data_IF_179903495954
#
_entry.id   IF_179903495954
#
_cell.length_a   1.000
_cell.length_b   1.000
_cell.length_c   1.000
_cell.angle_alpha   90.00
_cell.angle_beta   90.00
_cell.angle_gamma   90.00
#
_symmetry.space_group_name_H-M   'P 1'
#
loop_
_entity.id
_entity.type
_entity.pdbx_description
1 polymer ?
#
# COMPACT_ATOMS: atom_id res chain seq x y z
N UNK A 1 12.70 5.67 -3.47
CA UNK A 1 11.90 6.88 -4.47
C UNK A 1 13.19 7.91 -4.13
N UNK A 2 12.56 8.89 -4.81
CA UNK A 2 13.43 10.20 -4.56
C UNK A 2 12.48 10.97 -4.53
N UNK A 3 12.60 12.44 -3.74
CA UNK A 3 11.73 13.53 -3.77
C UNK A 3 12.39 14.18 -4.87
N UNK A 4 11.56 15.36 -4.66
CA UNK A 4 11.82 16.81 -5.25
C UNK A 4 13.47 17.26 -5.25
N UNK A 5 14.43 17.10 -4.44
CA UNK A 5 15.49 17.46 -3.69
C UNK A 5 16.38 16.43 -3.83
N UNK A 6 16.33 15.26 -4.18
CA UNK A 6 17.05 14.72 -4.99
C UNK A 6 17.38 13.60 -3.70
N UNK A 7 16.68 13.41 -2.87
CA UNK A 7 16.68 12.50 -1.52
C UNK A 7 15.89 11.36 -1.61
N UNK A 8 17.11 10.12 -1.68
CA UNK A 8 16.77 8.82 -1.98
C UNK A 8 16.35 8.17 -0.67
N UNK A 9 14.91 7.86 -0.62
CA UNK A 9 13.93 6.67 0.29
C UNK A 9 13.95 5.38 0.06
N UNK A 10 14.18 4.96 1.13
CA UNK A 10 13.49 3.32 0.98
C UNK A 10 12.97 2.93 2.94
N UNK A 11 12.21 2.15 2.47
CA UNK A 11 11.52 1.58 4.14
C UNK A 11 11.87 -0.09 4.13
N UNK A 12 11.87 -0.49 5.34
CA UNK A 12 12.13 -1.80 5.82
C UNK A 12 11.38 -1.88 7.34
N UNK A 13 11.04 -3.32 7.50
CA UNK A 13 11.07 -3.43 8.78
C UNK A 13 12.00 -3.96 9.39
N UNK A 14 12.73 -4.39 10.82
CA UNK A 14 13.49 -5.06 10.84
C UNK A 14 13.49 -6.17 11.15
N UNK A 15 14.88 -7.21 11.31
CA UNK A 15 14.19 -8.94 11.52
C UNK A 15 13.31 -9.62 11.99
N UNK A 16 12.45 -9.02 13.30
CA UNK A 16 11.06 -9.29 13.30
C UNK A 16 10.14 -8.74 13.06
N UNK A 17 10.30 -7.98 11.97
CA UNK A 17 9.07 -7.79 10.81
C UNK A 17 8.11 -6.75 11.86
N UNK A 18 8.19 -6.18 13.09
CA UNK A 18 7.52 -5.36 13.45
C UNK A 18 7.97 -3.67 13.73
N UNK A 19 8.73 -3.36 13.95
CA UNK A 19 9.46 -1.65 13.92
C UNK A 19 9.47 -1.37 12.05
N UNK A 20 9.34 -0.06 12.26
CA UNK A 20 8.95 0.06 10.88
C UNK A 20 10.50 1.27 11.34
N UNK A 21 11.36 0.81 9.86
CA UNK A 21 12.45 2.26 9.62
C UNK A 21 12.20 2.85 8.14
N UNK A 22 12.90 4.07 8.24
CA UNK A 22 13.12 4.51 6.84
C UNK A 22 14.75 4.76 6.87
N UNK A 23 15.43 4.77 5.53
CA UNK A 23 16.99 4.97 5.00
C UNK A 23 16.71 6.16 4.18
N UNK A 24 17.59 7.09 4.40
CA UNK A 24 17.41 8.55 3.72
C UNK A 24 18.93 8.46 3.05
N UNK A 25 19.11 8.94 2.10
CA UNK A 25 20.28 9.35 1.39
C UNK A 25 20.10 10.74 0.73
N UNK A 26 21.13 11.74 1.33
CA UNK A 26 21.44 13.04 0.64
C UNK A 26 22.54 13.02 -0.11
N UNK A 27 22.75 12.07 -0.96
CA UNK A 27 24.48 11.81 -1.70
C UNK A 27 23.90 10.81 -2.68
N UNK A 28 22.66 10.13 -3.56
CA UNK A 28 22.63 9.40 -4.20
C UNK A 28 23.26 8.47 -3.92
N UNK A 29 22.83 8.30 -2.94
CA UNK A 29 22.83 6.41 -2.38
C UNK A 29 24.12 6.19 -1.83
N UNK A 30 25.13 7.17 -2.11
CA UNK A 30 26.31 6.81 -0.91
C UNK A 30 26.47 6.63 0.66
N UNK A 31 26.11 7.26 1.00
CA UNK A 31 25.58 7.20 2.72
C UNK A 31 24.27 7.42 3.03
N UNK A 32 23.93 6.39 4.21
CA UNK A 32 22.34 6.65 4.72
C UNK A 32 22.02 6.65 5.87
N UNK A 33 21.25 7.29 6.06
CA UNK A 33 20.91 8.22 7.63
C UNK A 33 19.58 6.72 7.39
N UNK A 34 19.72 5.66 8.93
CA UNK A 34 18.69 5.08 9.16
C UNK A 34 17.56 5.63 10.69
N UNK A 35 16.35 5.66 10.45
CA UNK A 35 15.51 6.13 11.24
C UNK A 35 14.04 4.93 12.12
N UNK A 36 14.19 4.89 13.26
CA UNK A 36 12.58 4.34 13.20
C UNK A 36 11.64 5.54 13.27
N UNK A 37 10.42 4.99 12.50
CA UNK A 37 9.09 5.57 11.79
C UNK A 37 8.06 5.08 12.62
N UNK A 38 8.06 3.72 13.47
CA UNK A 38 6.97 3.42 13.96
C UNK A 38 7.69 2.29 15.13
N UNK A 39 7.23 2.16 16.19
CA UNK A 39 7.21 1.07 17.11
C UNK A 39 5.83 0.91 17.48
N UNK A 40 5.55 -0.73 18.03
CA UNK A 40 4.25 -0.98 18.34
C UNK A 40 3.69 -0.76 19.55
N UNK A 41 4.99 -0.48 20.41
CA UNK A 41 5.44 -1.09 21.58
C UNK A 41 6.01 -1.92 22.32
N UNK A 42 6.08 -2.61 23.76
CA UNK A 42 6.76 -3.93 23.96
C UNK A 42 5.81 -4.97 23.33
N UNK A 43 6.71 -6.00 22.57
CA UNK A 43 6.34 -7.13 22.26
C UNK A 43 6.51 -8.15 23.07
N UNK A 44 5.14 -8.75 23.55
CA UNK A 44 5.34 -9.83 23.51
C UNK A 44 5.45 -11.23 22.86
N UNK A 45 5.37 -12.41 22.73
CA UNK A 45 5.11 -13.46 21.79
C UNK A 45 4.23 -13.51 21.71
N UNK A 46 2.81 -13.25 22.57
CA UNK A 46 1.73 -13.12 22.29
C UNK A 46 0.52 -11.92 21.57
N UNK A 47 1.46 -10.92 21.91
CA UNK A 47 0.91 -9.36 21.20
C UNK A 47 1.69 -9.04 19.69
N UNK A 48 2.65 -9.87 18.84
CA UNK A 48 3.60 -9.14 17.99
C UNK A 48 2.51 -9.92 16.91
N UNK A 49 2.05 -9.08 16.29
CA UNK A 49 1.73 -9.47 15.00
C UNK A 49 2.80 -8.88 13.99
N UNK A 50 2.60 -9.46 12.59
CA UNK A 50 3.58 -9.27 12.21
C UNK A 50 3.22 -7.92 11.21
N UNK A 51 4.03 -6.95 11.02
CA UNK A 51 3.89 -6.08 10.42
C UNK A 51 4.62 -6.45 8.57
N UNK A 52 4.55 -7.12 8.71
CA UNK A 52 5.02 -7.77 7.41
C UNK A 52 4.37 -8.36 6.58
N UNK A 53 3.28 -7.78 5.79
CA UNK A 53 2.23 -8.57 4.90
C UNK A 53 2.28 -7.70 3.39
N UNK A 54 3.38 -8.06 2.62
CA UNK A 54 4.26 -7.60 1.57
C UNK A 54 5.19 -6.11 1.98
N UNK A 55 5.77 -6.03 1.44
CA UNK A 55 6.94 -4.90 2.07
C UNK A 55 6.31 -3.42 1.92
N UNK A 56 6.90 -2.96 3.52
CA UNK A 56 5.74 -1.47 3.35
C UNK A 56 6.11 -0.20 1.88
N UNK A 57 5.35 0.09 1.61
CA UNK A 57 5.92 0.78 0.11
C UNK A 57 5.70 2.97 0.39
N UNK A 58 6.93 3.31 0.01
CA UNK A 58 6.50 4.58 0.21
C UNK A 58 6.44 5.73 -0.91
N UNK A 59 6.13 6.71 -0.68
CA UNK A 59 6.13 7.84 -1.90
C UNK A 59 6.50 9.17 -1.09
N UNK A 60 6.83 9.87 -2.35
CA UNK A 60 6.78 11.18 -1.97
C UNK A 60 6.18 12.03 -2.70
N UNK A 61 5.40 13.23 -2.44
CA UNK A 61 4.66 14.35 -3.01
C UNK A 61 5.48 15.07 -3.80
N UNK A 62 4.69 16.09 -4.89
CA UNK A 62 5.48 17.14 -5.33
C UNK A 62 5.70 18.37 -4.30
N UNK A 63 5.49 18.70 -2.75
CA UNK A 63 5.61 19.40 -1.62
C UNK A 63 7.04 18.84 -0.83
N UNK A 64 7.57 17.22 -1.21
CA UNK A 64 8.12 16.52 -0.26
C UNK A 64 8.01 16.06 0.97
N UNK A 65 6.44 15.86 1.24
CA UNK A 65 6.22 15.29 1.89
C UNK A 65 5.72 14.00 1.58
N UNK A 66 6.22 12.85 2.76
CA UNK A 66 6.34 11.47 2.78
C UNK A 66 5.16 10.78 3.26
N UNK A 67 4.73 9.58 2.79
CA UNK A 67 3.41 8.56 2.75
C UNK A 67 4.48 7.87 2.80
N UNK A 68 3.73 6.55 4.23
CA UNK A 68 4.45 5.03 4.01
C UNK A 68 3.09 4.60 4.63
N UNK A 69 3.05 3.23 3.66
CA UNK A 69 1.98 2.34 3.93
C UNK A 69 2.46 1.25 4.22
N UNK A 70 2.03 0.09 5.11
CA UNK A 70 2.25 -1.22 5.59
C UNK A 70 1.08 -1.83 5.77
N UNK A 71 0.94 -3.50 5.95
CA UNK A 71 -0.09 -4.12 6.66
C UNK A 71 -0.03 -4.72 7.74
N UNK A 72 -0.81 -4.75 8.69
CA UNK A 72 -0.50 -5.96 9.92
C UNK A 72 -1.05 -7.22 9.47
N UNK A 73 -1.52 -7.58 8.11
CA UNK A 73 -2.22 -8.72 7.80
C UNK A 73 -3.95 -8.49 7.74
N UNK A 74 -4.39 -7.48 8.36
CA UNK A 74 -5.62 -7.33 9.14
C UNK A 74 -6.11 -6.00 8.38
N UNK A 75 -4.90 -4.97 8.70
CA UNK A 75 -5.52 -3.69 8.27
C UNK A 75 -4.18 -3.23 7.60
N UNK A 76 -4.27 -1.98 6.44
CA UNK A 76 -3.56 -1.30 6.01
C UNK A 76 -3.96 0.06 6.79
N UNK A 77 -2.67 0.60 6.81
CA UNK A 77 -2.32 1.39 7.63
C UNK A 77 -1.66 2.71 6.79
N UNK A 78 -1.59 3.74 7.01
CA UNK A 78 -0.98 5.15 6.75
C UNK A 78 -0.22 5.66 7.67
N UNK A 79 1.00 6.29 7.68
CA UNK A 79 1.98 7.26 8.27
C UNK A 79 2.15 7.90 7.10
N UNK A 80 2.51 9.86 8.09
CA UNK A 80 2.83 10.63 6.84
C UNK A 80 3.85 11.05 7.23
N UNK A 81 4.97 12.31 6.90
CA UNK A 81 5.85 13.36 7.14
C UNK A 81 5.75 13.84 6.49
N UNK A 82 6.12 15.48 6.65
CA UNK A 82 5.98 16.59 6.35
C UNK A 82 7.60 17.44 6.46
N UNK A 83 8.58 16.90 6.92
CA UNK A 83 9.68 17.17 7.60
C UNK A 83 11.09 16.33 6.87
N UNK A 84 10.75 15.60 5.95
CA UNK A 84 11.68 14.81 5.24
C UNK A 84 11.74 13.75 5.50
N UNK A 85 10.99 13.20 6.49
CA UNK A 85 11.35 12.26 7.20
C UNK A 85 11.52 11.89 8.78
N UNK A 86 11.79 13.56 9.24
CA UNK A 86 12.14 13.48 10.49
C UNK A 86 11.07 13.41 12.23
N UNK A 87 10.10 13.26 11.00
CA UNK A 87 8.89 12.80 12.56
C UNK A 87 7.84 12.70 11.53
N UNK A 88 7.02 11.80 12.77
CA UNK A 88 5.98 11.13 11.72
C UNK A 88 4.83 11.05 12.19
N UNK A 89 3.37 10.82 11.92
CA UNK A 89 2.31 10.83 12.47
C UNK A 89 2.43 9.06 13.00
N UNK A 90 1.26 9.21 13.81
CA UNK A 90 1.05 7.77 14.52
C UNK A 90 0.30 6.99 13.70
N UNK A 91 0.21 6.01 12.99
CA UNK A 91 -0.01 5.02 12.08
C UNK A 91 -1.78 5.14 12.09
N UNK A 92 -2.51 5.65 10.91
CA UNK A 92 -3.98 5.28 11.03
C UNK A 92 -4.03 4.34 10.25
N UNK A 93 -5.27 3.70 10.59
CA UNK A 93 -6.18 2.46 9.24
C UNK A 93 -6.68 3.57 7.91
N UNK A 94 -6.30 2.72 6.92
CA UNK A 94 -7.11 3.59 5.82
C UNK A 94 -8.17 2.58 5.40
N UNK A 95 -8.08 1.45 5.64
CA UNK A 95 -9.49 0.78 4.86
C UNK A 95 -10.87 1.09 5.87
N UNK A 96 -12.37 0.65 5.16
CA UNK A 96 -13.14 0.77 4.90
C UNK A 96 -14.30 0.69 4.00
N UNK A 97 -15.47 0.57 4.53
CA UNK A 97 -16.47 0.45 4.18
C UNK A 97 -16.89 -1.09 3.02
N UNK A 98 -17.39 -1.12 2.51
CA UNK A 98 -17.90 -2.68 1.95
C UNK A 98 -17.82 -3.81 2.12
N UNK A 99 -17.87 -3.78 3.49
CA UNK A 99 -17.35 -5.12 4.51
C UNK A 99 -16.15 -5.75 4.49
N UNK A 100 -15.45 -4.87 4.38
CA UNK A 100 -13.69 -5.39 4.60
C UNK A 100 -13.19 -5.80 5.69
N UNK A 101 -12.60 -6.74 6.08
CA UNK A 101 -11.91 -7.16 7.33
C UNK A 101 -11.14 -7.50 7.16
N UNK A 102 -10.29 -7.89 6.03
CA UNK A 102 -8.79 -7.77 5.89
C UNK A 102 -8.22 -7.44 4.76
N UNK A 103 -6.86 -6.30 4.71
CA UNK A 103 -6.04 -5.98 3.72
C UNK A 103 -4.74 -5.91 3.81
N UNK A 104 -4.54 -6.68 2.79
CA UNK A 104 -3.02 -6.95 2.48
C UNK A 104 -2.27 -6.14 1.26
N UNK A 105 -0.91 -6.23 1.39
CA UNK A 105 0.05 -6.06 0.25
C UNK A 105 -0.18 -4.38 -0.16
N UNK A 106 -0.35 -3.27 0.84
CA UNK A 106 -0.89 -2.09 0.43
C UNK A 106 0.71 -1.33 -0.18
N UNK A 107 0.26 -0.56 -1.19
CA UNK A 107 1.31 0.69 -2.31
C UNK A 107 0.52 1.63 -1.69
N UNK A 108 1.75 2.88 -2.10
CA UNK A 108 0.73 4.32 -2.58
C UNK A 108 1.61 4.88 -3.20
N UNK A 109 1.00 5.76 -3.86
CA UNK A 109 1.74 6.84 -4.85
C UNK A 109 0.50 8.09 -4.49
N UNK A 110 2.01 8.88 -4.92
CA UNK A 110 1.60 10.51 -4.48
C UNK A 110 2.00 11.38 -5.39
N UNK A 111 1.28 12.05 -5.64
CA UNK A 111 0.45 13.32 -6.50
C UNK A 111 1.16 14.70 -5.92
N UNK A 112 0.24 15.94 -6.21
CA UNK A 112 0.49 17.07 -5.51
C UNK A 112 0.57 16.98 -4.09
N UNK A 113 0.92 18.05 -3.87
CA UNK A 113 0.90 17.73 -1.94
C UNK A 113 0.04 17.65 -1.50
N UNK A 114 -0.06 16.56 -0.49
CA UNK A 114 -1.30 16.09 0.28
C UNK A 114 -2.04 14.88 -0.37
N UNK A 115 -1.84 14.88 -2.28
CA UNK A 115 -3.12 13.91 -2.43
C UNK A 115 -1.88 12.81 -2.90
N UNK A 116 -2.70 11.34 -2.56
CA UNK A 116 -2.19 10.22 -2.69
C UNK A 116 -3.50 9.45 -3.07
N UNK A 117 -3.34 8.17 -3.62
CA UNK A 117 -4.01 7.37 -3.93
C UNK A 117 -3.25 6.11 -3.10
N UNK A 118 -3.56 5.17 -2.39
CA UNK A 118 -3.75 4.00 -1.53
C UNK A 118 -4.46 2.63 -2.37
N UNK A 119 -3.25 1.49 -2.78
CA UNK A 119 -4.05 0.65 -3.38
C UNK A 119 -3.84 -0.55 -2.00
N UNK A 120 -4.61 -1.97 -2.49
CA UNK A 120 -4.17 -3.32 -1.34
C UNK A 120 -5.47 -4.29 -2.36
N UNK A 121 -4.90 -5.13 -1.65
CA UNK A 121 -5.80 -6.30 -1.61
C UNK A 121 -7.12 -5.80 -0.65
N UNK A 122 -8.72 -6.70 -0.59
CA UNK A 122 -9.26 -6.19 0.19
C UNK A 122 -10.19 -7.61 0.02
N UNK A 123 -10.42 -8.23 1.37
CA UNK A 123 -11.54 -9.42 1.58
C UNK A 123 -12.45 -9.02 2.48
N UNK A 124 -14.26 -9.66 2.87
CA UNK A 124 -14.99 -9.57 3.59
C UNK A 124 -14.35 -10.80 5.00
N UNK A 125 -13.06 -11.76 4.24
CA UNK A 125 -12.84 -12.74 5.48
C UNK A 125 -12.13 -11.70 6.38
N UNK A 126 -12.22 -12.90 7.49
CA UNK A 126 -11.41 -11.97 8.77
C UNK A 126 -10.09 -12.52 8.58
N UNK A 127 -9.49 -13.78 7.59
CA UNK A 127 -8.38 -14.14 7.88
C UNK A 127 -7.78 -14.23 6.93
N UNK A 128 -6.43 -13.37 6.39
CA UNK A 128 -5.72 -13.83 4.94
C UNK A 128 -5.51 -14.88 4.47
N UNK A 129 -5.39 -15.97 5.22
CA UNK A 129 -4.80 -17.61 5.29
C UNK A 129 -6.64 -18.28 4.79
N UNK A 130 -7.63 -17.78 4.91
CA UNK A 130 -8.72 -18.24 4.55
C UNK A 130 -9.09 -18.83 3.58
N UNK A 131 -9.38 -20.28 3.48
CA UNK A 131 -9.18 -20.82 1.30
C UNK A 131 -9.92 -20.52 0.79
N UNK A 132 -11.49 -19.60 1.57
CA UNK A 132 -12.54 -19.14 0.57
C UNK A 132 -12.86 -17.63 0.84
N UNK A 133 -11.45 -16.86 1.22
CA UNK A 133 -11.79 -15.68 0.84
C UNK A 133 -11.29 -15.09 -0.23
N UNK A 134 -11.99 -14.40 -0.78
CA UNK A 134 -12.21 -13.45 -2.20
C UNK A 134 -11.67 -12.37 -2.20
N UNK A 135 -10.88 -12.05 -2.88
CA UNK A 135 -10.00 -10.76 -3.00
C UNK A 135 -10.58 -10.26 -3.95
N UNK A 136 -10.51 -8.73 -3.98
CA UNK A 136 -10.68 -7.45 -4.81
C UNK A 136 -9.60 -6.31 -4.52
N UNK A 137 -8.84 -5.78 -5.85
CA UNK A 137 -8.19 -4.47 -5.45
C UNK A 137 -9.10 -3.47 -5.08
N UNK A 138 -8.87 -2.92 -4.27
CA UNK A 138 -9.29 -1.67 -3.54
C UNK A 138 -8.13 -0.35 -3.67
N UNK A 139 -8.61 0.89 -4.09
CA UNK A 139 -8.09 2.07 -4.17
C UNK A 139 -8.81 2.74 -3.18
N UNK A 140 -8.03 3.56 -1.91
CA UNK A 140 -8.30 4.51 -1.29
C UNK A 140 -7.58 5.97 -1.66
N UNK A 141 -8.56 6.31 -1.95
CA UNK A 141 -7.83 8.09 -2.43
C UNK A 141 -8.44 9.06 -1.40
N UNK A 142 -7.13 9.77 -1.39
CA UNK A 142 -7.35 11.27 -0.21
C UNK A 142 -7.02 11.97 -0.85
N UNK A 143 -7.30 13.56 -0.56
CA UNK A 143 -6.90 14.55 -1.12
C UNK A 143 -6.59 15.45 -0.31
N UNK A 144 -6.29 15.12 0.97
CA UNK A 144 -5.80 16.01 2.05
C UNK A 144 -5.01 14.94 3.06
N UNK A 145 -4.23 14.13 2.85
CA UNK A 145 -3.68 12.85 3.31
C UNK A 145 -2.58 13.75 4.88
N UNK A 146 -2.51 14.85 4.95
CA UNK A 146 -1.54 15.67 5.78
C UNK A 146 -2.47 16.37 6.72
N UNK A 147 -3.70 16.53 6.44
CA UNK A 147 -4.92 16.92 7.35
C UNK A 147 -4.78 15.72 8.81
N UNK A 148 -4.64 16.23 10.28
CA UNK A 148 -5.10 16.00 11.08
C UNK A 148 -6.15 14.20 11.09
N UNK A 149 -7.38 14.82 10.56
CA UNK A 149 -8.12 13.87 10.10
C UNK A 149 -8.20 14.18 8.62
N UNK A 150 -7.67 13.29 7.90
CA UNK A 150 -7.52 12.82 6.58
C UNK A 150 -9.25 11.96 5.85
N UNK A 151 -9.48 12.39 4.83
CA UNK A 151 -11.23 11.69 4.24
C UNK A 151 -10.42 11.01 3.13
N UNK A 152 -11.31 9.74 3.05
CA UNK A 152 -10.56 8.57 2.14
C UNK A 152 -12.08 8.43 1.43
N UNK A 153 -11.83 8.19 -0.37
CA UNK A 153 -12.66 7.63 -0.80
C UNK A 153 -12.60 6.21 -0.97
N UNK A 154 -13.22 5.04 -0.96
CA UNK A 154 -12.54 3.77 -1.08
C UNK A 154 -13.54 3.35 -2.00
N UNK A 155 -12.84 2.42 -3.05
CA UNK A 155 -13.97 2.12 -3.58
C UNK A 155 -13.19 0.45 -3.99
N UNK A 156 -13.63 -0.74 -4.71
CA UNK A 156 -13.42 -1.61 -5.17
C UNK A 156 -13.00 -1.02 -6.93
N UNK A 157 -11.69 -1.56 -7.10
CA UNK A 157 -11.35 -0.92 -8.39
C UNK A 157 -11.44 -2.44 -9.44
N UNK A 158 -11.30 -3.45 -8.97
CA UNK A 158 -11.82 -4.90 -9.85
C UNK A 158 -13.16 -5.44 -9.26
N UNK A 159 -13.68 -6.48 -9.94
CA UNK A 159 -14.37 -7.15 -9.04
C UNK A 159 -13.38 -8.84 -9.02
N UNK A 160 -13.94 -9.70 -8.14
CA UNK A 160 -12.63 -10.41 -7.31
C UNK A 160 -11.82 -10.78 -8.41
N UNK A 161 -10.48 -10.99 -7.90
CA UNK A 161 -9.26 -11.44 -8.92
C UNK A 161 -8.25 -13.08 -8.23
N UNK A 162 -9.20 -13.07 -7.15
CA UNK A 162 -8.56 -14.60 -6.62
C UNK A 162 -9.40 -14.70 -5.58
N UNK A 163 -9.76 -15.99 -5.51
CA UNK A 163 -10.29 -17.34 -4.35
C UNK A 163 -8.99 -18.01 -3.47
N UNK A 164 -8.76 -17.66 -2.67
CA UNK A 164 -8.25 -18.76 -1.83
C UNK A 164 -7.32 -17.41 -1.05
N UNK A 165 -6.30 -18.52 0.31
CA UNK A 165 -5.34 -18.12 0.87
C UNK A 165 -4.11 -17.14 0.01
N UNK A 166 -3.65 -15.73 0.64
CA UNK A 166 -2.57 -15.24 0.38
C UNK A 166 -1.43 -15.40 1.45
N UNK A 167 -0.52 -16.24 1.15
CA UNK A 167 0.77 -16.66 2.03
C UNK A 167 1.74 -15.37 1.84
N UNK A 168 2.46 -14.23 2.75
CA UNK A 168 3.75 -13.59 3.09
C UNK A 168 4.67 -13.80 3.43
N UNK A 169 4.65 -15.25 3.51
CA UNK A 169 5.91 -16.01 4.20
C UNK A 169 6.89 -16.74 3.26
N UNK A 170 6.83 -15.82 2.29
CA UNK A 170 8.17 -16.20 1.18
C UNK A 170 7.99 -17.60 0.94
N UNK A 171 9.47 -18.36 1.27
CA UNK A 171 9.25 -19.83 0.26
C UNK A 171 8.90 -20.82 2.13
N UNK A 172 8.36 -20.26 2.65
CA UNK A 172 7.64 -20.56 3.96
C UNK A 172 6.09 -20.61 3.95
N UNK A 173 5.48 -20.51 2.86
CA UNK A 173 3.97 -20.75 2.30
C UNK A 173 3.89 -21.95 2.41
N UNK A 174 2.30 -22.40 2.61
CA UNK A 174 2.08 -23.80 1.68
C UNK A 174 1.93 -23.60 0.54
N UNK A 175 1.84 -25.10 -0.41
CA UNK A 175 1.87 -24.56 -1.94
C UNK A 175 0.53 -24.29 -2.43
N UNK A 176 0.37 -23.81 -3.29
CA UNK A 176 -0.59 -22.87 -3.71
C UNK A 176 -1.61 -21.57 -2.84
N UNK A 177 -0.62 -21.27 -1.98
CA UNK A 177 -0.77 -20.12 -1.44
C UNK A 177 -0.11 -18.73 -1.81
N UNK A 178 0.58 -19.01 -3.13
CA UNK A 178 1.15 -17.70 -3.28
C UNK A 178 1.36 -17.10 -4.60
N UNK A 179 -0.11 -17.59 -5.51
CA UNK A 179 -0.33 -17.37 -6.71
C UNK A 179 -0.33 -15.98 -7.22
N UNK A 180 -0.62 -15.12 -6.22
CA UNK A 180 -0.70 -13.58 -6.47
C UNK A 180 0.99 -12.79 -7.01
N UNK A 181 2.05 -13.80 -6.42
CA UNK A 181 2.89 -13.40 -6.78
C UNK A 181 3.67 -12.38 -6.07
N UNK A 182 3.39 -11.30 -5.41
CA UNK A 182 4.08 -9.95 -4.71
C UNK A 182 4.17 -8.89 -5.97
N UNK A 183 3.45 -9.52 -7.36
CA UNK A 183 3.40 -8.38 -7.86
C UNK A 183 1.99 -7.33 -8.42
N UNK A 184 2.39 -6.49 -7.17
CA UNK A 184 1.22 -5.50 -7.64
C UNK A 184 2.15 -3.96 -7.83
N UNK A 185 2.14 -3.36 -8.94
CA UNK A 185 2.49 -1.97 -9.37
C UNK A 185 1.71 -1.17 -9.67
N UNK A 186 1.21 0.49 -8.62
CA UNK A 186 0.47 1.27 -9.06
C UNK A 186 1.36 2.57 -8.86
N UNK A 187 0.80 3.30 -9.96
CA UNK A 187 1.37 4.40 -10.47
C UNK A 187 0.35 5.74 -11.33
N UNK A 188 0.80 6.64 -11.54
CA UNK A 188 -0.55 7.91 -11.68
C UNK A 188 0.48 8.56 -13.22
N UNK A 189 -0.87 8.71 -13.81
CA UNK A 189 -0.83 9.08 -15.40
C UNK A 189 -0.18 10.38 -15.16
N UNK A 190 0.22 11.23 -16.13
CA UNK A 190 0.74 12.85 -16.02
C UNK A 190 -0.50 13.47 -15.85
N UNK A 191 -1.63 13.10 -16.12
CA UNK A 191 -2.52 14.03 -15.24
C UNK A 191 -3.52 13.65 -14.22
N UNK A 192 -2.35 12.62 -13.59
CA UNK A 192 -2.96 12.63 -12.30
C UNK A 192 -4.22 11.21 -11.96
N UNK A 193 -4.49 10.37 -13.26
CA UNK A 193 -5.22 9.73 -13.51
C UNK A 193 -4.59 8.29 -12.72
N UNK A 194 -5.04 7.76 -11.49
CA UNK A 194 -4.45 6.50 -10.61
C UNK A 194 -4.53 5.15 -11.85
N UNK A 195 -3.61 4.40 -11.70
CA UNK A 195 -3.15 2.97 -12.66
C UNK A 195 -2.57 2.18 -11.85
N UNK A 196 -3.12 0.75 -12.53
CA UNK A 196 -2.15 -0.47 -11.69
C UNK A 196 -2.14 -1.47 -12.30
N UNK A 197 -0.96 -2.46 -12.50
CA UNK A 197 -0.90 -3.69 -12.86
C UNK A 197 -0.99 -4.75 -11.96
N UNK A 198 -1.62 -5.60 -11.44
CA UNK A 198 -1.85 -6.68 -10.87
C UNK A 198 -2.24 -7.68 -11.39
N UNK A 199 -2.18 -9.01 -10.48
CA UNK A 199 -1.99 -10.32 -10.53
C UNK A 199 -3.51 -10.85 -10.64
N UNK A 200 -4.16 -11.56 -11.55
CA UNK A 200 -5.30 -12.03 -11.04
C UNK A 200 -5.42 -13.41 -11.50
N UNK A 201 -5.56 -14.10 -10.42
CA UNK A 201 -5.85 -15.51 -10.68
C UNK A 201 -7.15 -16.45 -11.32
N UNK A 202 -8.42 -15.41 -11.23
CA UNK A 202 -9.44 -15.76 -11.33
C UNK A 202 -10.14 -15.61 -12.61
N UNK A 203 -9.88 -14.02 -13.16
CA UNK A 203 -10.17 -14.03 -14.51
C UNK A 203 -8.98 -14.42 -15.90
N UNK A 204 -8.85 -15.55 -15.58
CA UNK A 204 -8.38 -15.89 -16.68
C UNK A 204 -8.46 -15.75 -18.10
N UNK A 205 -8.08 -15.17 -19.43
CA UNK A 205 -8.34 -15.10 -20.64
C UNK A 205 -8.59 -16.49 -21.12
N UNK A 206 -6.87 -17.27 -20.70
CA UNK A 206 -7.36 -18.64 -21.21
C UNK A 206 -7.53 -19.39 -20.07
N UNK A 207 -8.79 -20.19 -20.26
CA UNK A 207 -9.34 -20.98 -19.08
C UNK A 207 -8.69 -22.22 -19.04
N UNK A 208 -7.73 -22.64 -19.86
CA UNK A 208 -7.01 -24.08 -19.96
C UNK A 208 -5.92 -24.10 -19.02
N UNK A 209 -5.59 -22.60 -18.36
CA UNK A 209 -4.71 -22.71 -17.31
C UNK A 209 -4.82 -22.03 -16.39
N UNK A 210 -4.32 -22.73 -14.80
CA UNK A 210 -4.61 -22.31 -13.63
C UNK A 210 -3.72 -21.05 -13.33
N UNK A 211 -2.66 -20.44 -14.37
CA UNK A 211 -1.16 -19.88 -14.30
C UNK A 211 -2.24 -18.29 -13.84
N UNK A 212 -1.79 -17.78 -12.90
CA UNK A 212 -2.29 -16.18 -12.11
C UNK A 212 -1.11 -15.20 -13.66
N UNK A 213 -2.66 -14.56 -14.08
CA UNK A 213 -2.44 -13.72 -15.26
C UNK A 213 -2.08 -11.94 -15.15
N UNK A 214 -1.63 -11.62 -15.65
CA UNK A 214 -1.55 -9.65 -15.04
C UNK A 214 -2.40 -8.65 -15.92
N UNK A 215 -3.35 -8.09 -15.71
CA UNK A 215 -3.69 -7.38 -15.70
C UNK A 215 -3.48 -6.05 -15.31
N UNK A 216 -4.33 -4.89 -15.87
CA UNK A 216 -4.29 -3.05 -15.94
C UNK A 216 -5.44 -2.86 -15.92
N UNK A 217 -5.19 -1.77 -14.78
CA UNK A 217 -6.91 -1.05 -14.67
C UNK A 217 -6.36 0.27 -14.61
N UNK A 218 -6.85 1.40 -14.74
CA UNK A 218 -7.31 2.61 -14.89
C UNK A 218 -8.21 3.41 -14.41
N UNK A 219 -7.93 4.25 -13.70
CA UNK A 219 -9.09 5.18 -13.13
C UNK A 219 -10.29 5.89 -14.05
N UNK A 220 -11.33 5.56 -13.93
CA UNK A 220 -12.11 6.04 -15.27
C UNK A 220 -13.03 7.36 -14.85
N UNK A 221 -13.13 7.78 -13.38
CA UNK A 221 -13.65 9.23 -12.91
C UNK A 221 -13.25 9.40 -11.41
N UNK A 222 -13.53 10.00 -10.87
CA UNK A 222 -13.25 11.07 -9.88
C UNK A 222 -12.38 11.83 -9.88
N UNK A 223 -11.69 12.45 -8.28
CA UNK A 223 -10.85 13.32 -8.34
C UNK A 223 -9.22 12.79 -8.76
N UNK A 224 -8.46 13.49 -9.04
CA UNK A 224 -6.83 12.75 -9.81
C UNK A 224 -6.09 13.52 -8.50
N UNK A 225 -5.03 13.49 -8.15
CA UNK A 225 -3.80 13.29 -7.46
C UNK A 225 -2.78 14.42 -8.06
N UNK A 226 -2.65 14.60 -9.48
CA UNK A 226 -1.85 15.74 -10.30
C UNK A 226 -3.06 16.66 -11.00
N UNK A 227 -2.59 17.74 -10.50
CA UNK A 227 -2.90 18.68 -11.51
C UNK A 227 -4.68 18.84 -11.57
N UNK A 228 -5.30 19.68 -11.10
CA UNK A 228 -6.32 20.33 -11.04
C UNK A 228 -7.08 20.86 -9.58
N UNK A 229 -7.62 22.03 -10.66
CA UNK A 229 -8.60 22.68 -9.57
C UNK A 229 -9.68 21.78 -9.55
N UNK A 230 -10.05 21.85 -8.22
CA UNK A 230 -11.25 21.75 -8.01
C UNK A 230 -12.13 23.17 -8.90
N UNK A 231 -13.89 22.41 -8.99
CA UNK A 231 -14.33 23.23 -9.85
C UNK A 231 -14.77 23.98 -8.77
N UNK A 232 -14.74 24.16 -7.44
CA UNK A 232 -15.39 25.01 -6.65
C UNK A 232 -14.79 25.08 -5.54
N UNK A 233 -13.23 25.98 -5.65
CA UNK A 233 -12.66 26.59 -5.03
C UNK A 233 -11.95 27.81 -5.29
#
# INVERSE_FOLDING_TARGET
>A
ITDSNGNVYTVFFDTTGTILYMAKSTDQGSTWMIKQVYSPGPCTPSLCVSMVHVFPSIAADSGNNLYIVFSDGTNSYLTTSRDGGATWKVPMIVQGGFGLKTTVEPWVVAGDAGKINIFYYGTSSTNFMDPNAKWEVFMAQTQNALSHTPRFYITPATNVIHVGAICNNGTGCPSGTRTMLEYFYPDTYLDGTAMAVYPDSENNIDKSTTLTSVWYLKQASGSKIVGGSNPHD
#
